data_IF_213083708486
#
_entry.id   IF_213083708486
#
_cell.length_a   1.000
_cell.length_b   1.000
_cell.length_c   1.000
_cell.angle_alpha   90.00
_cell.angle_beta   90.00
_cell.angle_gamma   90.00
#
_symmetry.space_group_name_H-M   'P 1'
#
loop_
_entity.id
_entity.type
_entity.pdbx_description
1 polymer ?
#
# COMPACT_ATOMS: atom_id res chain seq x y z
N UNK A 1 5.06 -19.87 -41.94
CA UNK A 1 5.36 -18.56 -40.66
C UNK A 1 5.44 -19.20 -39.57
N UNK A 2 6.15 -19.38 -38.94
CA UNK A 2 5.96 -19.64 -37.50
C UNK A 2 6.19 -18.39 -36.64
N UNK A 3 4.85 -18.05 -36.10
CA UNK A 3 4.68 -16.62 -35.03
C UNK A 3 5.35 -16.56 -34.29
N UNK A 4 6.40 -16.05 -33.35
CA UNK A 4 6.91 -15.92 -32.74
C UNK A 4 6.15 -16.34 -31.23
N UNK A 5 5.70 -17.02 -30.31
CA UNK A 5 4.54 -17.22 -29.46
C UNK A 5 5.55 -16.76 -28.29
N UNK A 6 5.01 -15.48 -27.67
CA UNK A 6 5.45 -15.01 -26.42
C UNK A 6 3.93 -15.39 -25.11
N UNK A 7 4.88 -15.79 -23.79
CA UNK A 7 4.05 -16.55 -23.26
C UNK A 7 4.21 -15.49 -22.13
N UNK A 8 3.24 -14.83 -21.11
CA UNK A 8 3.23 -14.20 -19.94
C UNK A 8 2.82 -14.67 -18.86
N UNK A 9 3.41 -14.99 -17.82
CA UNK A 9 3.12 -15.78 -16.23
C UNK A 9 3.85 -15.10 -15.16
N UNK A 10 3.16 -15.53 -13.95
CA UNK A 10 3.20 -15.20 -12.66
C UNK A 10 3.62 -15.72 -11.96
N UNK A 11 4.68 -15.46 -10.99
CA UNK A 11 5.10 -16.06 -9.99
C UNK A 11 4.90 -15.36 -8.45
N UNK A 12 4.69 -15.75 -7.58
CA UNK A 12 4.39 -15.36 -6.12
C UNK A 12 5.47 -16.46 -5.32
N UNK A 13 7.04 -15.73 -5.28
CA UNK A 13 7.73 -15.94 -4.30
C UNK A 13 8.62 -17.06 -5.26
N UNK A 14 8.86 -16.85 -6.01
CA UNK A 14 9.52 -18.14 -7.11
C UNK A 14 8.21 -18.79 -7.04
N UNK A 15 7.36 -19.37 -7.37
CA UNK A 15 6.65 -20.31 -7.34
C UNK A 15 5.62 -19.92 -7.95
N UNK A 16 4.80 -20.71 -9.17
CA UNK A 16 3.60 -20.40 -9.98
C UNK A 16 2.51 -19.84 -9.27
N UNK A 17 2.10 -18.55 -9.51
CA UNK A 17 1.08 -17.89 -8.90
C UNK A 17 -0.52 -18.38 -8.64
N UNK A 18 -0.69 -19.19 -7.47
CA UNK A 18 -2.09 -19.62 -7.16
C UNK A 18 -3.01 -18.73 -7.36
N UNK A 19 -4.37 -19.32 -8.46
CA UNK A 19 -5.06 -18.29 -9.08
C UNK A 19 -6.51 -18.89 -8.12
N UNK A 20 -7.29 -18.28 -7.88
CA UNK A 20 -8.88 -19.01 -7.16
C UNK A 20 -9.84 -17.09 -6.97
N UNK A 21 -10.48 -17.75 -6.16
CA UNK A 21 -11.87 -16.89 -6.22
C UNK A 21 -10.98 -15.41 -5.62
N UNK A 22 -10.21 -15.18 -4.60
CA UNK A 22 -9.50 -13.72 -4.21
C UNK A 22 -8.46 -13.12 -5.31
N UNK A 23 -7.17 -13.89 -5.33
CA UNK A 23 -6.25 -13.74 -6.71
C UNK A 23 -6.63 -14.00 -8.44
N UNK A 24 -7.23 -13.33 -8.93
CA UNK A 24 -7.10 -13.15 -10.47
C UNK A 24 -6.20 -12.89 -11.61
N UNK A 25 -5.98 -13.21 -12.31
CA UNK A 25 -5.68 -13.31 -13.41
C UNK A 25 -6.31 -11.87 -14.65
N UNK A 26 -6.26 -10.74 -14.65
CA UNK A 26 -7.14 -10.01 -15.67
C UNK A 26 -5.99 -9.98 -16.71
N UNK A 27 -6.43 -10.68 -18.24
CA UNK A 27 -5.86 -10.52 -19.20
C UNK A 27 -4.43 -11.47 -19.29
N UNK A 28 -4.13 -11.79 -18.51
CA UNK A 28 -3.06 -12.35 -17.94
C UNK A 28 -1.65 -11.90 -17.53
N UNK A 29 -1.74 -10.18 -17.99
CA UNK A 29 -0.62 -9.06 -17.25
C UNK A 29 -0.95 -8.40 -16.22
N UNK A 30 -2.36 -8.53 -15.51
CA UNK A 30 -2.75 -8.10 -14.51
C UNK A 30 -2.80 -8.79 -13.00
N UNK A 31 -2.38 -8.80 -11.96
CA UNK A 31 -2.41 -9.90 -10.68
C UNK A 31 -3.88 -8.79 -9.97
N UNK A 32 -4.81 -9.49 -10.18
CA UNK A 32 -5.68 -8.77 -9.32
C UNK A 32 -6.24 -9.39 -7.82
N UNK A 33 -5.73 -9.05 -6.65
CA UNK A 33 -6.28 -9.81 -5.18
C UNK A 33 -7.21 -8.45 -4.61
N UNK A 34 -8.39 -9.06 -4.34
CA UNK A 34 -9.00 -8.86 -3.00
C UNK A 34 -9.39 -9.39 -2.17
N UNK A 35 -9.20 -8.44 -1.24
CA UNK A 35 -9.25 -9.19 0.30
C UNK A 35 -8.26 -9.13 0.97
N UNK A 36 -7.30 -8.18 0.50
CA UNK A 36 -5.64 -8.80 0.71
C UNK A 36 -5.37 -9.03 2.62
N UNK A 37 -4.64 -10.06 2.60
CA UNK A 37 -4.40 -10.73 3.74
C UNK A 37 -3.19 -11.09 4.07
N UNK A 38 -3.18 -11.12 5.11
CA UNK A 38 -1.46 -11.68 5.69
C UNK A 38 -1.03 -12.46 4.70
N UNK A 39 -1.20 -13.33 4.22
CA UNK A 39 -0.78 -14.41 3.38
C UNK A 39 -0.31 -13.90 1.73
N UNK A 40 -0.81 -13.24 1.85
CA UNK A 40 -0.37 -12.66 0.31
C UNK A 40 0.40 -11.55 0.32
N UNK A 41 1.33 -11.46 1.15
CA UNK A 41 2.90 -10.74 1.01
C UNK A 41 3.57 -11.48 0.43
N UNK A 42 4.33 -11.27 -0.07
CA UNK A 42 5.69 -12.03 -0.89
C UNK A 42 6.40 -10.85 -2.16
N UNK A 43 7.01 -11.75 -2.89
CA UNK A 43 7.51 -11.18 -4.17
C UNK A 43 6.89 -11.55 -4.97
N UNK A 44 6.19 -10.13 -5.84
CA UNK A 44 5.45 -10.97 -7.08
C UNK A 44 6.09 -10.62 -8.39
N UNK A 45 6.20 -11.55 -9.41
CA UNK A 45 7.23 -11.74 -10.67
C UNK A 45 6.40 -11.88 -12.11
N UNK A 46 6.27 -10.79 -13.10
CA UNK A 46 5.55 -11.13 -14.39
C UNK A 46 7.25 -11.65 -14.51
N UNK A 47 6.95 -12.45 -15.38
CA UNK A 47 7.87 -13.08 -16.49
C UNK A 47 7.25 -12.98 -17.91
N UNK A 48 7.68 -12.84 -18.77
CA UNK A 48 7.15 -12.34 -20.60
C UNK A 48 8.63 -13.46 -21.22
N UNK A 49 8.22 -13.99 -21.69
CA UNK A 49 9.17 -15.45 -22.44
C UNK A 49 8.65 -15.58 -24.08
N UNK A 50 10.04 -15.83 -25.23
CA UNK A 50 9.76 -16.21 -26.10
C UNK A 50 10.40 -17.30 -26.08
N UNK A 51 10.65 -17.68 -27.30
CA UNK A 51 11.54 -18.90 -27.37
C UNK A 51 13.24 -18.86 -27.57
N UNK A 52 13.59 -17.81 -27.42
CA UNK A 52 15.00 -17.19 -27.04
C UNK A 52 15.43 -16.41 -26.07
N UNK A 53 14.48 -15.37 -25.49
CA UNK A 53 14.47 -14.11 -24.76
C UNK A 53 13.44 -14.07 -23.23
N UNK A 54 14.01 -13.96 -22.42
CA UNK A 54 13.03 -13.48 -21.46
C UNK A 54 13.24 -12.29 -20.82
N UNK A 55 12.03 -11.55 -20.41
CA UNK A 55 12.01 -10.09 -19.52
C UNK A 55 11.34 -10.61 -18.32
N UNK A 56 11.47 -10.22 -17.13
CA UNK A 56 11.11 -9.92 -16.20
C UNK A 56 10.49 -8.99 -15.01
N UNK A 57 9.86 -8.31 -14.63
CA UNK A 57 9.91 -7.54 -13.94
C UNK A 57 9.16 -7.97 -12.29
N UNK A 58 9.83 -7.38 -11.43
CA UNK A 58 9.44 -7.82 -9.38
C UNK A 58 8.66 -6.66 -9.03
N UNK A 59 8.03 -6.78 -8.10
CA UNK A 59 7.22 -6.08 -7.21
C UNK A 59 7.00 -6.69 -5.79
N UNK A 60 7.51 -6.57 -4.57
CA UNK A 60 7.04 -6.90 -3.30
C UNK A 60 6.08 -6.32 -2.95
N UNK A 61 4.91 -6.84 -2.42
CA UNK A 61 3.79 -6.89 -1.48
C UNK A 61 3.94 -6.86 0.06
N UNK A 62 4.44 -6.13 0.75
CA UNK A 62 3.93 -5.74 2.02
C UNK A 62 3.02 -5.13 2.49
N UNK A 63 2.82 -5.90 3.81
CA UNK A 63 1.64 -5.03 4.49
C UNK A 63 2.15 -4.91 5.70
N UNK A 64 1.73 -3.43 6.21
CA UNK A 64 1.88 -3.49 7.40
C UNK A 64 1.83 -4.08 8.71
N UNK A 65 2.44 -4.30 9.89
CA UNK A 65 2.12 -5.10 10.47
C UNK A 65 1.66 -4.75 11.65
N UNK A 66 1.49 -3.20 12.15
CA UNK A 66 1.36 -2.51 12.80
C UNK A 66 0.44 -1.34 12.53
N UNK A 67 -0.82 -2.04 13.80
CA UNK A 67 -2.23 -0.23 13.36
C UNK A 67 -1.59 0.93 13.92
N UNK A 68 -2.52 2.29 13.28
CA UNK A 68 -2.00 3.25 14.17
C UNK A 68 -2.05 2.89 15.61
N UNK A 69 -1.55 3.91 15.97
CA UNK A 69 -1.77 4.17 17.44
C UNK A 69 -1.57 5.75 17.59
N UNK A 70 -1.85 6.13 18.45
CA UNK A 70 -1.88 7.47 19.20
C UNK A 70 -0.80 6.99 20.16
N UNK A 71 0.50 7.75 19.85
CA UNK A 71 1.33 8.20 21.13
C UNK A 71 1.50 9.12 21.64
N UNK A 72 0.56 10.09 21.01
CA UNK A 72 0.11 11.29 22.17
C UNK A 72 -1.45 11.89 22.18
N UNK A 73 -1.97 11.39 23.36
CA UNK A 73 -3.31 11.87 23.61
C UNK A 73 -3.20 13.52 23.72
N UNK A 74 -4.47 14.01 23.37
CA UNK A 74 -4.91 15.66 23.65
C UNK A 74 -4.95 15.33 25.25
N UNK A 75 -4.69 16.39 25.59
CA UNK A 75 -5.29 17.37 27.11
C UNK A 75 -5.73 18.48 26.49
N UNK A 76 -7.42 18.86 27.28
CA UNK A 76 -8.55 19.79 26.62
C UNK A 76 -7.21 21.13 27.57
N UNK A 77 -7.41 22.10 27.11
CA UNK A 77 -6.78 23.46 27.56
C UNK A 77 -7.93 24.35 27.15
N UNK A 78 -7.61 25.35 28.52
CA UNK A 78 -8.49 26.11 28.54
C UNK A 78 -7.51 27.66 28.92
N UNK A 79 -7.57 28.73 27.16
CA UNK A 79 -6.72 29.59 27.83
C UNK A 79 -7.19 31.17 27.45
N UNK A 80 -6.89 32.23 28.32
CA UNK A 80 -7.02 33.31 28.41
C UNK A 80 -6.46 33.96 26.48
N UNK A 81 -7.25 34.82 26.23
CA UNK A 81 -6.56 35.59 24.76
C UNK A 81 -5.35 35.98 24.93
N UNK A 82 -4.40 36.04 23.90
CA UNK A 82 -3.22 36.35 23.31
C UNK A 82 -2.13 35.52 23.46
N UNK A 83 -2.12 34.31 24.35
CA UNK A 83 -0.94 33.47 24.82
C UNK A 83 -1.32 32.59 23.11
N UNK A 84 -0.11 32.32 22.66
CA UNK A 84 0.45 30.81 21.61
C UNK A 84 -0.07 29.99 22.22
N UNK A 85 -0.66 28.81 21.26
CA UNK A 85 -0.57 27.21 21.68
C UNK A 85 -0.47 26.45 20.72
N UNK A 86 0.12 25.58 20.77
CA UNK A 86 0.16 24.46 19.77
C UNK A 86 -0.26 23.13 20.28
N UNK A 87 -0.93 21.98 19.32
CA UNK A 87 -1.49 20.76 19.28
C UNK A 87 -0.49 20.23 18.61
N UNK A 88 0.00 19.15 19.34
CA UNK A 88 1.13 17.55 18.71
C UNK A 88 0.35 16.52 18.78
N UNK A 89 -0.04 16.14 17.13
CA UNK A 89 -0.53 14.68 17.01
C UNK A 89 0.50 13.77 16.52
N UNK A 90 0.96 12.78 17.08
CA UNK A 90 2.00 11.83 16.86
C UNK A 90 1.07 10.52 16.85
N UNK A 91 1.30 9.77 15.71
CA UNK A 91 0.67 8.21 15.74
C UNK A 91 2.47 7.29 15.36
N UNK A 92 2.04 6.23 16.09
CA UNK A 92 2.83 4.96 15.77
C UNK A 92 2.47 3.85 15.14
N UNK A 93 2.82 3.19 13.74
CA UNK A 93 2.36 2.46 12.69
C UNK A 93 3.31 1.61 11.98
N UNK A 94 3.18 0.90 10.92
CA UNK A 94 3.76 0.28 9.95
C UNK A 94 2.74 0.05 8.96
N UNK A 95 2.69 0.66 7.61
CA UNK A 95 3.04 1.85 7.68
C UNK A 95 3.15 2.89 8.29
N UNK A 96 4.03 4.13 8.02
CA UNK A 96 3.68 5.02 9.17
C UNK A 96 2.68 5.95 9.02
N UNK A 97 1.70 6.04 10.13
CA UNK A 97 0.41 6.79 9.65
C UNK A 97 0.68 7.82 9.31
N UNK A 98 -0.30 8.80 8.44
CA UNK A 98 -0.65 9.88 7.64
C UNK A 98 -1.38 10.82 8.47
N UNK A 99 -1.02 11.71 9.48
CA UNK A 99 -1.54 12.84 9.68
C UNK A 99 -2.30 13.89 9.32
N UNK A 100 -3.87 14.39 9.49
CA UNK A 100 -4.17 15.24 8.79
C UNK A 100 -5.45 15.61 9.85
N UNK A 101 -4.79 17.20 9.84
CA UNK A 101 -6.14 17.83 10.63
C UNK A 101 -6.77 18.93 10.53
N UNK A 102 -8.04 18.47 11.22
CA UNK A 102 -9.46 19.23 11.09
C UNK A 102 -9.90 20.02 12.00
N UNK A 103 -10.85 21.29 11.84
CA UNK A 103 -11.46 22.16 12.97
C UNK A 103 -12.56 22.06 12.11
N UNK A 104 -13.40 22.41 13.22
CA UNK A 104 -14.93 21.63 13.16
C UNK A 104 -15.58 21.06 11.69
N UNK A 105 -14.93 19.73 11.61
CA UNK A 105 -14.86 18.81 10.40
C UNK A 105 -14.28 19.55 8.90
N UNK A 106 -13.69 20.39 9.00
CA UNK A 106 -13.24 20.83 7.75
C UNK A 106 -11.52 21.01 7.75
N UNK A 107 -10.92 20.09 6.68
CA UNK A 107 -9.55 20.29 6.77
C UNK A 107 -8.84 21.88 7.24
N UNK A 108 -7.72 21.17 8.21
CA UNK A 108 -7.04 22.79 7.97
C UNK A 108 -5.67 22.84 7.18
N UNK A 109 -5.94 23.70 5.98
CA UNK A 109 -4.72 23.70 4.72
C UNK A 109 -3.17 24.19 5.14
N UNK A 110 -2.45 23.76 4.36
CA UNK A 110 -1.16 24.30 5.34
C UNK A 110 -0.86 25.94 5.51
N UNK A 111 -1.84 26.82 5.00
CA UNK A 111 -2.15 28.40 4.56
C UNK A 111 -3.29 29.12 5.08
N UNK A 112 -3.41 28.67 6.27
CA UNK A 112 -4.62 29.39 7.03
C UNK A 112 -4.15 30.16 8.40
N UNK A 113 -2.75 31.05 8.02
CA UNK A 113 -2.42 32.36 8.42
C UNK A 113 -2.40 33.71 7.30
#
# INVERSE_FOLDING_TARGET
NAGFQTSVFWLKDSQPLRTGARVRLVAKEHVHLVEVAKEDRGMYQCVVKNDVEMAQGTAELALGEVYPQLVYKFIDQTMQPGPSVSLKCSASGNPTPQINWMLDGFPLTHNDR
#
